data_IF_102904938310
#
_entry.id   IF_102904938310
#
_cell.length_a   1.000
_cell.length_b   1.000
_cell.length_c   1.000
_cell.angle_alpha   90.00
_cell.angle_beta   90.00
_cell.angle_gamma   90.00
#
_symmetry.space_group_name_H-M   'P 1'
#
loop_
_entity.id
_entity.type
_entity.pdbx_description
1 polymer ?
#
# COMPACT_ATOMS: atom_id res chain seq x y z
N UNK A 1 30.90 31.46 31.56
CA UNK A 1 30.78 31.81 30.55
C UNK A 1 32.11 31.75 30.02
N UNK A 2 33.45 31.70 30.29
CA UNK A 2 34.53 31.30 29.73
C UNK A 2 34.74 30.24 28.99
N UNK A 3 34.01 29.34 29.42
CA UNK A 3 34.00 28.16 29.17
C UNK A 3 33.12 28.06 27.48
N UNK A 4 31.81 28.16 27.20
CA UNK A 4 31.38 28.96 26.13
C UNK A 4 32.00 29.38 24.72
N UNK A 5 32.82 30.08 25.53
CA UNK A 5 33.59 31.32 24.50
C UNK A 5 34.92 30.22 24.28
N UNK A 6 35.54 29.55 24.85
CA UNK A 6 35.75 28.37 24.42
C UNK A 6 35.51 27.76 23.37
N UNK A 7 34.46 27.21 23.95
CA UNK A 7 33.64 25.92 22.59
C UNK A 7 33.35 26.66 21.44
N UNK A 8 32.76 28.13 21.67
CA UNK A 8 32.30 28.74 20.21
C UNK A 8 33.49 28.99 19.45
N UNK A 9 34.88 29.55 20.18
CA UNK A 9 35.93 30.05 19.46
C UNK A 9 36.35 28.29 18.91
N UNK A 10 36.14 27.23 19.51
CA UNK A 10 36.89 25.95 19.08
C UNK A 10 36.42 25.52 17.53
N UNK A 11 34.55 25.61 18.14
CA UNK A 11 33.63 25.03 17.00
C UNK A 11 34.12 26.13 15.66
N UNK A 12 33.99 27.29 15.25
CA UNK A 12 34.31 27.88 14.49
C UNK A 12 36.02 27.65 13.86
N UNK A 13 37.02 27.39 14.70
CA UNK A 13 38.25 26.88 14.24
C UNK A 13 38.21 25.40 13.60
N UNK A 14 37.60 24.72 13.74
CA UNK A 14 36.98 23.47 13.16
C UNK A 14 35.84 23.25 12.04
N UNK A 15 35.14 24.67 11.95
CA UNK A 15 34.32 24.28 10.75
C UNK A 15 34.86 25.34 9.54
N UNK A 16 36.13 25.97 10.21
CA UNK A 16 36.98 26.23 8.67
C UNK A 16 38.10 25.51 8.30
N UNK A 17 38.39 24.53 9.31
CA UNK A 17 39.13 23.17 8.81
C UNK A 17 38.54 22.14 8.18
N UNK A 18 37.23 22.24 8.42
CA UNK A 18 36.48 21.59 7.61
C UNK A 18 35.97 22.03 5.95
N UNK A 19 35.64 23.90 5.78
CA UNK A 19 35.86 24.32 5.01
C UNK A 19 37.08 24.35 3.73
N UNK A 20 38.15 23.87 4.74
CA UNK A 20 39.52 23.67 4.08
C UNK A 20 39.76 22.43 3.07
N UNK A 21 38.83 21.34 3.80
CA UNK A 21 39.46 19.85 3.51
C UNK A 21 38.41 19.88 2.11
N UNK A 22 38.81 19.98 0.97
CA UNK A 22 37.86 19.22 -0.23
C UNK A 22 37.52 18.00 -0.62
N UNK A 23 38.26 17.04 0.27
CA UNK A 23 37.67 15.55 0.12
C UNK A 23 36.19 15.44 1.08
N UNK A 24 36.30 15.87 2.46
CA UNK A 24 35.54 15.98 3.25
C UNK A 24 34.35 17.00 2.89
N UNK A 25 34.49 18.49 2.14
CA UNK A 25 33.59 19.04 1.30
C UNK A 25 32.22 18.19 0.58
N UNK A 26 33.35 17.97 -0.59
CA UNK A 26 32.53 16.57 -1.62
C UNK A 26 32.05 15.75 -0.90
N UNK A 27 32.27 14.78 0.17
CA UNK A 27 31.54 13.97 0.77
C UNK A 27 30.38 14.65 1.42
N UNK A 28 30.63 15.85 1.69
CA UNK A 28 29.37 16.45 2.53
C UNK A 28 28.26 16.89 1.29
N UNK A 29 28.91 17.48 -0.26
CA UNK A 29 28.12 17.23 -0.62
C UNK A 29 27.03 16.26 -1.49
N UNK A 30 28.05 15.03 -1.51
CA UNK A 30 27.63 13.52 -1.83
C UNK A 30 26.31 13.14 -1.21
N UNK A 31 26.84 13.24 0.27
CA UNK A 31 26.09 12.33 0.90
C UNK A 31 24.89 13.26 1.62
N UNK A 32 24.45 14.65 1.95
CA UNK A 32 23.50 15.71 2.04
C UNK A 32 23.10 16.07 0.88
N UNK A 33 23.04 16.08 -0.31
CA UNK A 33 22.52 16.85 -1.52
C UNK A 33 22.09 15.30 -2.41
N UNK A 34 23.54 14.91 -3.06
CA UNK A 34 23.09 13.18 -3.97
C UNK A 34 22.47 12.58 -3.21
N UNK A 35 22.72 11.94 -2.32
CA UNK A 35 22.30 10.75 -1.81
C UNK A 35 20.63 11.07 -1.19
N UNK A 36 20.61 12.06 0.09
CA UNK A 36 19.09 12.89 -0.18
C UNK A 36 18.28 12.79 -1.73
N UNK A 37 18.68 13.76 -2.44
CA UNK A 37 18.01 13.86 -3.46
C UNK A 37 17.84 12.53 -4.20
N UNK A 38 18.78 11.65 -4.20
CA UNK A 38 18.64 9.98 -4.92
C UNK A 38 17.52 10.21 -4.06
N UNK A 39 17.91 10.02 -2.94
CA UNK A 39 16.77 9.33 -2.01
C UNK A 39 15.18 9.45 -1.81
N UNK A 40 15.24 10.63 -2.21
CA UNK A 40 13.57 11.88 -2.30
C UNK A 40 12.96 11.35 -3.64
N UNK A 41 14.10 11.44 -4.21
CA UNK A 41 13.24 11.19 -5.98
C UNK A 41 13.52 9.61 -5.84
N UNK A 42 14.36 8.77 -5.51
CA UNK A 42 13.93 7.42 -6.10
C UNK A 42 12.37 6.87 -5.81
N UNK A 43 12.13 6.70 -6.85
CA UNK A 43 10.38 6.28 -7.20
C UNK A 43 10.58 5.02 -6.79
N UNK A 44 9.89 4.52 -5.81
CA UNK A 44 9.66 3.15 -5.41
C UNK A 44 9.48 2.01 -6.36
N UNK A 45 10.02 0.98 -6.72
CA UNK A 45 10.76 0.03 -7.78
C UNK A 45 9.10 -0.25 -8.32
N UNK A 46 8.60 0.50 -8.91
CA UNK A 46 7.06 0.31 -9.28
C UNK A 46 6.75 -1.42 -9.77
N UNK A 47 5.66 -1.49 -8.94
CA UNK A 47 5.23 -2.80 -8.81
C UNK A 47 4.51 -2.47 -10.53
N UNK A 48 4.84 -3.24 -11.32
CA UNK A 48 4.53 -3.58 -12.76
C UNK A 48 4.08 -5.11 -13.05
N UNK A 49 2.63 -5.35 -13.79
CA UNK A 49 2.32 -6.69 -13.87
C UNK A 49 2.89 -8.12 -12.57
N UNK A 50 2.09 -7.54 -11.41
CA UNK A 50 2.72 -8.65 -10.52
C UNK A 50 1.37 -9.16 -10.61
N UNK A 51 2.01 -10.90 -10.44
CA UNK A 51 0.83 -11.76 -11.03
C UNK A 51 0.32 -12.18 -9.03
N UNK A 52 -1.55 -11.97 -9.12
CA UNK A 52 -1.96 -12.33 -8.18
C UNK A 52 -3.02 -13.71 -8.30
N UNK A 53 -3.30 -14.17 -7.17
CA UNK A 53 -4.34 -14.77 -7.24
C UNK A 53 -5.32 -14.54 -5.77
N UNK A 54 -6.63 -14.60 -6.02
CA UNK A 54 -7.61 -14.57 -5.45
C UNK A 54 -8.60 -15.32 -5.18
N UNK A 55 -8.83 -15.68 -3.74
CA UNK A 55 -10.12 -16.48 -3.20
C UNK A 55 -11.13 -15.92 -2.48
N UNK A 56 -12.39 -15.68 -3.44
CA UNK A 56 -13.13 -14.94 -2.94
C UNK A 56 -14.20 -16.54 -2.00
N UNK A 57 -14.66 -16.25 -0.84
CA UNK A 57 -15.32 -17.49 0.05
C UNK A 57 -16.70 -16.15 -0.29
N UNK A 58 -16.64 -15.28 -0.20
CA UNK A 58 -17.92 -14.08 0.45
C UNK A 58 -19.00 -13.75 -0.60
N UNK A 59 -18.32 -13.61 -2.42
CA UNK A 59 -19.25 -14.03 -3.28
C UNK A 59 -20.15 -13.22 -3.35
N UNK A 60 -19.52 -11.51 -3.32
CA UNK A 60 -20.69 -10.62 -3.07
C UNK A 60 -20.71 -9.40 -3.74
N UNK A 61 -21.16 -8.40 -4.05
CA UNK A 61 -21.07 -7.37 -4.64
C UNK A 61 -19.70 -6.26 -4.17
N UNK A 62 -19.49 -6.67 -2.89
CA UNK A 62 -18.11 -6.00 -2.76
C UNK A 62 -16.80 -6.88 -2.50
N UNK A 63 -17.06 -8.11 -2.69
CA UNK A 63 -15.81 -9.07 -2.94
C UNK A 63 -15.30 -8.60 -4.36
N UNK A 64 -16.60 -8.86 -5.47
CA UNK A 64 -16.37 -8.31 -7.01
C UNK A 64 -15.49 -7.15 -7.22
N UNK A 65 -15.86 -6.09 -6.61
CA UNK A 65 -15.53 -5.02 -6.65
C UNK A 65 -14.48 -4.98 -6.40
N UNK A 66 -13.79 -5.28 -5.32
CA UNK A 66 -12.22 -5.54 -4.92
C UNK A 66 -11.38 -6.37 -5.96
N UNK A 67 -12.32 -7.67 -6.21
CA UNK A 67 -11.50 -8.41 -7.92
C UNK A 67 -11.30 -7.54 -9.25
N UNK A 68 -12.48 -6.54 -9.25
CA UNK A 68 -11.93 -5.92 -10.65
C UNK A 68 -11.30 -4.38 -9.82
N UNK A 69 -10.68 -4.67 -9.50
CA UNK A 69 -10.08 -3.21 -8.81
C UNK A 69 -8.46 -3.68 -9.11
N UNK A 70 -8.30 -5.07 -9.39
CA UNK A 70 -6.89 -5.62 -9.96
C UNK A 70 -6.76 -5.70 -11.31
N UNK A 71 -6.28 -4.65 -11.97
CA UNK A 71 -5.83 -4.49 -13.57
C UNK A 71 -4.66 -3.88 -13.90
N UNK A 72 -4.15 -4.20 -14.94
CA UNK A 72 -2.51 -3.07 -15.48
C UNK A 72 -2.72 -1.87 -15.75
N UNK A 73 -1.37 -1.41 -14.73
CA UNK A 73 -0.35 -1.74 -14.96
C UNK A 73 0.67 -2.49 -13.85
N UNK A 74 -0.30 -2.66 -13.04
CA UNK A 74 0.09 -2.86 -11.58
C UNK A 74 0.05 -4.45 -11.25
N UNK A 75 -1.23 -4.77 -11.28
CA UNK A 75 -1.10 -6.18 -11.25
C UNK A 75 -1.62 -6.91 -12.76
N UNK A 76 -1.42 -8.10 -13.21
CA UNK A 76 -2.09 -8.97 -14.02
C UNK A 76 -3.51 -9.36 -13.51
N UNK A 77 -4.63 -9.39 -14.56
CA UNK A 77 -5.74 -9.84 -14.36
C UNK A 77 -5.90 -11.23 -12.94
N UNK A 78 -6.46 -10.93 -11.78
CA UNK A 78 -6.39 -12.16 -10.95
C UNK A 78 -6.91 -13.47 -11.27
N UNK A 79 -6.12 -14.48 -11.00
CA UNK A 79 -6.71 -15.68 -11.51
C UNK A 79 -7.51 -15.64 -9.52
N UNK A 80 -8.43 -16.69 -10.09
CA UNK A 80 -9.48 -17.19 -9.17
C UNK A 80 -9.25 -18.47 -8.51
N UNK A 81 -9.10 -18.78 -7.61
CA UNK A 81 -8.78 -20.26 -6.85
C UNK A 81 -9.12 -20.43 -5.36
N UNK A 82 -8.86 -21.96 -5.33
CA UNK A 82 -9.53 -22.13 -4.03
C UNK A 82 -8.48 -21.67 -3.00
N UNK A 83 -9.18 -22.13 -1.82
CA UNK A 83 -8.00 -21.89 -0.70
C UNK A 83 -7.15 -22.93 -0.37
N UNK A 84 -7.35 -24.17 -0.93
CA UNK A 84 -5.82 -25.23 -0.68
C UNK A 84 -5.15 -25.07 -1.87
N UNK A 85 -5.25 -24.11 -2.88
CA UNK A 85 -5.07 -23.74 -3.97
C UNK A 85 -3.77 -22.40 -3.80
N UNK A 86 -3.97 -21.92 -2.76
CA UNK A 86 -2.92 -20.62 -2.41
C UNK A 86 -1.47 -20.90 -2.22
N UNK A 87 -1.06 -22.49 -1.41
CA UNK A 87 0.53 -22.42 -0.95
C UNK A 87 0.92 -23.39 -2.00
N UNK A 88 0.39 -23.96 -2.99
CA UNK A 88 0.80 -24.80 -4.05
C UNK A 88 1.41 -23.97 -5.42
N UNK A 89 0.29 -22.94 -5.68
CA UNK A 89 0.27 -21.89 -6.46
C UNK A 89 1.15 -21.22 -6.13
N UNK A 90 1.69 -20.35 -5.18
CA UNK A 90 2.72 -19.88 -4.51
C UNK A 90 4.07 -20.99 -5.02
N UNK A 91 4.29 -22.21 -4.27
CA UNK A 91 5.06 -22.58 -4.41
C UNK A 91 5.67 -23.02 -5.44
N UNK A 92 4.58 -22.82 -6.27
CA UNK A 92 5.02 -23.34 -8.21
C UNK A 92 5.05 -21.83 -9.01
N UNK A 93 5.07 -20.78 -8.24
CA UNK A 93 5.78 -19.75 -8.54
C UNK A 93 4.41 -19.27 -9.63
N UNK A 94 3.41 -19.55 -9.51
CA UNK A 94 2.08 -18.80 -10.52
C UNK A 94 1.99 -17.46 -10.21
N UNK A 95 1.95 -17.20 -8.72
CA UNK A 95 1.58 -15.84 -8.54
C UNK A 95 2.31 -15.53 -6.95
N UNK A 96 2.52 -14.28 -7.27
CA UNK A 96 3.43 -13.70 -5.90
C UNK A 96 2.41 -13.50 -4.68
N UNK A 97 1.07 -12.73 -4.89
CA UNK A 97 0.39 -12.56 -4.39
C UNK A 97 -0.87 -13.32 -4.51
N UNK A 98 -1.58 -13.42 -2.95
CA UNK A 98 -2.60 -14.37 -2.69
C UNK A 98 -3.55 -13.87 -1.65
N UNK A 99 -4.56 -13.14 -1.96
CA UNK A 99 -5.78 -12.42 -1.33
C UNK A 99 -6.76 -13.28 -0.77
N UNK A 100 -6.78 -13.71 0.09
CA UNK A 100 -8.45 -14.39 0.79
C UNK A 100 -9.19 -13.41 1.47
N UNK A 101 -10.31 -13.66 0.75
CA UNK A 101 -11.48 -12.95 1.35
C UNK A 101 -12.80 -13.49 1.80
N UNK A 102 -12.54 -13.57 3.45
CA UNK A 102 -13.58 -14.54 4.44
C UNK A 102 -15.21 -14.61 3.83
N UNK A 103 -15.66 -15.67 4.19
CA UNK A 103 -17.21 -15.63 4.30
C UNK A 103 -17.74 -14.71 4.93
N UNK A 104 -18.79 -14.05 4.65
CA UNK A 104 -19.62 -12.54 5.13
C UNK A 104 -19.30 -11.38 5.44
N UNK A 105 -17.73 -10.82 4.46
CA UNK A 105 -17.15 -9.77 4.72
C UNK A 105 -17.79 -8.91 4.64
N UNK A 106 -19.06 -8.76 3.40
CA UNK A 106 -19.97 -7.98 2.91
C UNK A 106 -20.91 -7.32 4.37
N UNK A 107 -21.18 -8.48 4.73
CA UNK A 107 -22.52 -8.25 5.82
C UNK A 107 -21.95 -7.72 7.07
N UNK A 108 -20.41 -8.03 7.62
CA UNK A 108 -19.42 -7.87 8.46
C UNK A 108 -18.95 -6.54 8.16
N UNK A 109 -18.50 -5.99 7.39
CA UNK A 109 -17.97 -4.25 6.64
C UNK A 109 -19.31 -3.86 6.95
N UNK A 110 -20.60 -4.03 6.60
CA UNK A 110 -21.85 -2.58 6.67
C UNK A 110 -22.07 -2.82 7.93
N UNK A 111 -22.11 -4.25 8.56
CA UNK A 111 -22.82 -3.97 10.10
C UNK A 111 -21.50 -3.08 11.31
N UNK A 112 -20.34 -2.86 10.30
CA UNK A 112 -19.29 -1.89 11.12
C UNK A 112 -18.94 -3.10 11.97
N UNK A 113 -18.65 -3.81 12.01
CA UNK A 113 -17.13 -4.40 12.26
C UNK A 113 -16.30 -4.79 11.34
N UNK A 114 -15.54 -5.14 12.17
CA UNK A 114 -13.74 -5.16 11.48
C UNK A 114 -13.15 -6.56 11.28
N UNK A 115 -13.78 -6.87 9.63
CA UNK A 115 -13.25 -8.12 9.35
C UNK A 115 -12.04 -8.31 8.84
N UNK A 116 -11.41 -9.09 9.06
CA UNK A 116 -9.54 -9.14 8.63
C UNK A 116 -9.70 -9.99 6.96
N UNK A 117 -8.93 -9.63 6.03
CA UNK A 117 -8.76 -9.87 4.47
C UNK A 117 -7.06 -10.78 5.33
N UNK A 118 -6.41 -11.83 4.48
CA UNK A 118 -5.68 -12.66 4.62
C UNK A 118 -4.95 -12.25 3.44
N UNK A 119 -3.88 -11.64 3.50
CA UNK A 119 -2.91 -11.19 2.13
C UNK A 119 -1.44 -12.16 2.50
N UNK A 120 -1.22 -13.19 1.50
CA UNK A 120 -0.08 -13.94 1.24
C UNK A 120 0.93 -13.81 0.58
N UNK A 121 2.35 -13.31 0.51
CA UNK A 121 3.34 -12.69 -0.48
C UNK A 121 4.38 -13.61 -0.18
N UNK A 122 5.03 -14.19 -1.57
CA UNK A 122 6.22 -14.52 -1.87
C UNK A 122 6.94 -13.65 -2.05
N UNK A 123 7.80 -12.94 -0.34
CA UNK A 123 9.49 -12.68 -0.10
C UNK A 123 10.51 -12.96 -0.53
N UNK A 124 10.72 -13.79 -1.61
CA UNK A 124 11.55 -14.18 -3.03
C UNK A 124 12.01 -12.86 -3.31
N UNK A 125 11.28 -11.79 -3.59
CA UNK A 125 11.08 -10.63 -4.65
C UNK A 125 10.76 -9.66 -3.49
N UNK A 126 11.98 -9.71 -2.55
CA UNK A 126 11.41 -8.34 -1.17
C UNK A 126 11.22 -6.88 -1.78
N UNK A 127 11.61 -6.26 -2.69
CA UNK A 127 11.53 -5.09 -3.38
C UNK A 127 10.08 -5.14 -3.76
N UNK A 128 9.46 -5.79 -4.27
CA UNK A 128 8.68 -5.77 -5.21
C UNK A 128 7.08 -6.30 -4.02
N UNK A 129 7.60 -7.41 -3.58
CA UNK A 129 6.67 -8.08 -2.21
C UNK A 129 6.13 -6.66 -1.16
N UNK A 130 6.99 -5.87 -0.87
CA UNK A 130 6.44 -4.46 -0.07
C UNK A 130 6.04 -3.63 -0.99
N UNK A 131 6.14 -3.33 -1.93
CA UNK A 131 5.42 -2.33 -2.95
C UNK A 131 3.89 -2.92 -3.23
N UNK A 132 4.10 -3.91 -3.30
CA UNK A 132 2.48 -5.01 -3.91
C UNK A 132 1.83 -4.86 -2.19
N UNK A 133 2.58 -5.24 -1.67
CA UNK A 133 1.56 -5.35 -0.31
C UNK A 133 1.02 -4.29 -0.04
N UNK A 134 1.53 -2.91 0.34
CA UNK A 134 0.99 -1.60 0.13
C UNK A 134 -0.13 -0.75 -1.08
N UNK A 135 0.03 -1.57 -2.42
CA UNK A 135 -0.96 -1.36 -3.21
C UNK A 135 -1.87 -2.32 -3.37
N UNK A 136 -1.92 -3.59 -2.69
CA UNK A 136 -3.24 -4.81 -2.34
C UNK A 136 -4.30 -3.64 -0.96
N UNK A 137 -3.31 -3.03 -0.23
CA UNK A 137 -3.96 -2.60 1.30
C UNK A 137 -4.93 -1.75 0.61
N UNK A 138 -3.85 -0.25 0.25
CA UNK A 138 -4.70 0.74 -0.80
C UNK A 138 -6.14 0.61 -1.77
N UNK A 139 -5.86 -0.76 -2.33
CA UNK A 139 -6.77 -1.07 -3.34
C UNK A 139 -8.05 -1.23 -2.65
N UNK A 140 -7.55 -2.52 -1.40
CA UNK A 140 -9.08 -3.04 -0.71
C UNK A 140 -9.42 -1.95 -0.16
N UNK A 141 -8.40 -0.79 0.90
CA UNK A 141 -9.31 -0.20 1.76
C UNK A 141 -9.91 0.98 0.61
N UNK A 142 -9.31 1.21 -0.25
CA UNK A 142 -9.85 2.69 -1.19
C UNK A 142 -11.85 1.94 -1.84
N UNK A 143 -11.82 0.47 -1.96
CA UNK A 143 -12.95 -0.79 -2.64
C UNK A 143 -13.74 -0.43 -1.49
N UNK A 144 -13.39 -0.87 -0.07
CA UNK A 144 -14.33 -0.79 0.34
C UNK A 144 -15.12 0.63 1.38
N UNK A 145 -13.94 2.06 1.15
CA UNK A 145 -14.59 2.78 1.61
C UNK A 145 -15.67 3.44 0.86
N UNK A 146 -15.07 2.84 -0.77
CA UNK A 146 -16.20 3.55 -1.57
C UNK A 146 -17.71 2.76 -1.37
N UNK A 147 -17.56 1.03 -1.05
CA UNK A 147 -19.15 0.76 -0.96
C UNK A 147 -19.35 1.17 -0.25
N UNK A 148 -18.75 1.55 1.19
CA UNK A 148 -19.70 1.52 2.61
C UNK A 148 -20.13 3.15 2.12
N UNK A 149 -19.64 4.31 1.38
CA UNK A 149 -19.95 5.40 1.63
C UNK A 149 -21.39 5.04 0.62
N UNK A 150 -20.89 4.80 -0.54
CA UNK A 150 -22.27 4.39 -1.69
C UNK A 150 -23.58 3.52 -1.02
N UNK A 151 -23.53 2.88 -0.04
CA UNK A 151 -23.92 2.01 0.85
C UNK A 151 -25.10 3.15 1.66
N UNK A 152 -24.21 4.09 2.18
CA UNK A 152 -24.68 4.98 3.63
C UNK A 152 -25.20 5.93 2.18
N UNK A 153 -25.02 6.59 1.36
CA UNK A 153 -25.67 7.90 0.81
C UNK A 153 -27.32 6.81 0.33
N UNK A 154 -27.44 6.29 0.58
CA UNK A 154 -28.77 5.76 0.10
C UNK A 154 -29.90 5.96 1.29
N UNK A 155 -29.43 7.12 2.24
CA UNK A 155 -30.36 7.25 3.43
C UNK A 155 -31.08 8.57 3.06
N UNK A 156 -31.09 9.11 1.87
CA UNK A 156 -32.35 10.54 2.47
C UNK A 156 -32.78 10.47 0.27
N UNK A 157 -33.79 9.50 0.37
CA UNK A 157 -34.65 10.05 -0.98
C UNK A 157 -35.17 11.52 -1.04
N UNK A 158 -34.50 12.05 -1.66
CA UNK A 158 -35.70 13.47 -1.68
C UNK A 158 -37.17 13.51 -2.33
N UNK A 159 -37.56 12.33 -2.70
CA UNK A 159 -38.85 12.10 -3.21
C UNK A 159 -39.63 10.99 -2.10
N UNK A 160 -40.69 11.48 -1.06
CA UNK A 160 -41.46 10.56 -0.69
C UNK A 160 -42.57 9.97 -1.61
N UNK A 161 -42.51 8.50 -2.58
CA UNK A 161 -43.71 7.72 -2.57
C UNK A 161 -44.74 7.92 -2.26
N UNK A 162 -45.59 8.66 -2.98
CA UNK A 162 -47.38 9.08 -2.63
C UNK A 162 -47.87 7.54 -2.82
N UNK A 163 -48.01 6.34 -2.64
CA UNK A 163 -48.77 6.04 -2.70
C UNK A 163 -50.28 6.13 -2.53
N UNK A 164 -50.85 6.37 -3.56
CA UNK A 164 -52.32 6.47 -3.99
C UNK A 164 -52.72 4.73 -4.40
N UNK A 165 -53.00 3.99 -3.96
CA UNK A 165 -54.17 2.80 -3.73
C UNK A 165 -55.49 3.78 -4.07
N UNK A 166 -56.45 3.25 -5.51
CA UNK A 166 -57.68 3.00 -5.66
C UNK A 166 -58.33 2.03 -5.38
#
# INVERSE_FOLDING_TARGET
MRRLANIYRLGIKELWSLARDPVMLVLISVSFTIMIYSAATAMPESLHKAPIAIVDEDASPLSARIVSAFYPPYFLVPSMISSQEIDPGMDAGHYTFALHIPPDFQRDVLAGRLPSIQLNIDATRMSQAFTGNWYIQQIVLTEVNEFVQRYRGNAALPVELALRMR
#
